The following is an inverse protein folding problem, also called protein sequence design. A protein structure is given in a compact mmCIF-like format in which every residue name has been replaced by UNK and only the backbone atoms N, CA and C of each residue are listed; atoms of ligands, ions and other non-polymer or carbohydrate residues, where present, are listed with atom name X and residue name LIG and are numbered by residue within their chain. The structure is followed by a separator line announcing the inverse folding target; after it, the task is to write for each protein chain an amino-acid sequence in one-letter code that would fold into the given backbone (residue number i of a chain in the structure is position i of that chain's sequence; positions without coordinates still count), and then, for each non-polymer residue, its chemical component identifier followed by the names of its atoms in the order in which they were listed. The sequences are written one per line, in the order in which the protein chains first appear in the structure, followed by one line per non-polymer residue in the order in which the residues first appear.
data_IF_814444201173
#
_entry.id   IF_814444201173
#
_cell.length_a   1.000
_cell.length_b   1.000
_cell.length_c   1.000
_cell.angle_alpha   90.00
_cell.angle_beta   90.00
_cell.angle_gamma   90.00
#
_symmetry.space_group_name_H-M   'P 1'
#
loop_
_entity.id
_entity.type
_entity.pdbx_description
1 polymer ?
#
# COMPACT_ATOMS: atom_id res chain seq x y z
N UNK A 1 -18.92 15.59 13.33
CA UNK A 1 -17.94 16.24 12.62
C UNK A 1 -16.69 16.68 13.40
N UNK A 2 -15.42 15.89 13.55
CA UNK A 2 -14.33 16.20 14.36
C UNK A 2 -13.41 15.96 13.94
N UNK A 3 -12.31 17.25 13.21
CA UNK A 3 -11.29 17.21 12.69
C UNK A 3 -10.01 16.64 12.62
N UNK A 4 -10.03 15.23 12.64
CA UNK A 4 -8.20 14.33 12.77
C UNK A 4 -7.12 15.35 12.47
N UNK A 5 -6.88 16.46 12.70
CA UNK A 5 -5.72 17.59 12.11
C UNK A 5 -5.04 17.93 13.38
N UNK A 6 -5.18 17.45 14.66
CA UNK A 6 -4.07 18.13 15.64
C UNK A 6 -4.83 16.95 16.47
N UNK A 7 -3.29 15.92 17.02
CA UNK A 7 -3.55 15.14 18.04
C UNK A 7 -1.81 15.51 18.69
N UNK A 8 -1.93 15.63 19.80
CA UNK A 8 -0.12 15.49 20.49
C UNK A 8 0.18 14.76 20.49
N UNK A 9 1.44 14.63 20.74
CA UNK A 9 2.41 13.98 20.38
C UNK A 9 2.66 12.32 21.80
N UNK A 10 1.92 12.88 22.53
CA UNK A 10 1.55 11.61 23.88
C UNK A 10 0.52 10.68 23.34
N UNK A 11 -0.48 11.32 22.89
CA UNK A 11 -1.88 9.96 22.42
C UNK A 11 -1.18 9.44 20.89
N UNK A 12 0.04 9.52 20.38
CA UNK A 12 0.33 8.79 19.36
C UNK A 12 1.08 7.58 19.92
N UNK A 13 1.54 7.40 21.30
CA UNK A 13 1.44 6.14 21.78
C UNK A 13 0.41 5.18 22.44
N UNK A 14 -1.06 5.91 22.00
CA UNK A 14 -1.67 5.05 22.73
C UNK A 14 -2.80 4.41 21.51
N UNK A 15 -2.33 4.47 20.28
CA UNK A 15 -2.78 3.78 19.21
C UNK A 15 -1.69 3.26 18.04
N UNK A 16 -2.07 2.14 17.81
CA UNK A 16 -0.91 1.46 16.84
C UNK A 16 -1.79 1.69 14.99
N UNK A 17 -1.07 1.72 14.01
CA UNK A 17 -1.95 2.09 12.83
C UNK A 17 -2.11 0.73 12.60
N UNK A 18 -3.39 0.37 11.88
CA UNK A 18 -4.07 -0.71 10.68
C UNK A 18 -4.13 -0.22 9.17
N UNK A 19 -3.48 -1.23 8.27
CA UNK A 19 -3.17 -0.98 7.12
C UNK A 19 -4.49 -2.22 6.35
N UNK A 20 -5.60 -1.82 6.14
CA UNK A 20 -6.66 -2.63 5.06
C UNK A 20 -6.30 -2.32 3.86
N UNK A 21 -5.79 -3.79 2.84
CA UNK A 21 -6.17 -3.71 1.42
C UNK A 21 -7.35 -4.15 0.78
N UNK A 22 -7.55 -3.80 0.28
CA UNK A 22 -8.90 -4.78 -0.48
C UNK A 22 -8.64 -4.52 -2.22
N UNK A 23 -8.81 -5.12 -2.71
CA UNK A 23 -8.29 -5.04 -4.39
C UNK A 23 -9.60 -4.59 -5.24
N UNK A 24 -9.49 -3.25 -5.73
CA UNK A 24 -10.16 -2.27 -6.49
C UNK A 24 -9.73 -2.88 -8.13
N UNK A 25 -10.69 -3.46 -8.54
CA UNK A 25 -11.11 -3.35 -9.80
C UNK A 25 -12.60 -2.26 -10.41
N UNK A 26 -12.11 -1.37 -11.30
CA UNK A 26 -13.63 -0.55 -11.82
C UNK A 26 -14.58 -0.88 -12.61
N UNK A 27 -13.72 -2.18 -13.69
CA UNK A 27 -14.23 -3.35 -14.25
C UNK A 27 -14.90 -4.33 -13.88
N UNK A 28 -14.69 -4.71 -12.64
CA UNK A 28 -15.35 -5.94 -11.63
C UNK A 28 -14.92 -7.08 -12.57
N UNK A 29 -13.95 -7.32 -13.19
CA UNK A 29 -13.11 -8.23 -14.04
C UNK A 29 -12.12 -9.28 -12.79
N UNK A 30 -11.78 -8.20 -11.82
CA UNK A 30 -11.28 -9.37 -10.62
C UNK A 30 -12.49 -9.56 -9.68
N UNK A 31 -12.01 -11.18 -9.43
CA UNK A 31 -12.36 -11.80 -8.26
C UNK A 31 -12.59 -11.07 -7.11
N UNK A 32 -13.58 -11.57 -6.32
CA UNK A 32 -13.90 -10.56 -4.75
C UNK A 32 -12.64 -11.14 -3.89
N UNK A 33 -11.80 -10.74 -3.92
CA UNK A 33 -10.70 -11.26 -2.91
C UNK A 33 -10.66 -10.75 -1.35
N UNK A 34 -11.25 -11.06 -0.59
CA UNK A 34 -11.32 -10.42 0.64
C UNK A 34 -10.27 -9.37 0.93
N UNK A 35 -10.57 -8.49 2.18
CA UNK A 35 -9.51 -7.29 2.08
C UNK A 35 -8.70 -8.12 3.18
N UNK A 36 -7.11 -7.68 2.76
CA UNK A 36 -6.20 -8.03 3.41
C UNK A 36 -6.19 -7.05 4.81
N UNK A 37 -5.75 -7.47 6.33
CA UNK A 37 -4.92 -6.32 7.17
C UNK A 37 -3.79 -6.63 7.63
N UNK A 38 -3.21 -5.78 7.67
CA UNK A 38 -1.90 -5.72 8.23
C UNK A 38 -1.47 -4.88 9.69
N UNK A 39 -1.03 -4.97 10.59
CA UNK A 39 -0.47 -4.00 11.73
C UNK A 39 0.64 -3.92 12.31
N UNK A 40 1.52 -4.58 11.49
CA UNK A 40 2.90 -4.40 11.85
C UNK A 40 3.84 -3.91 10.52
N UNK A 41 4.69 -3.11 10.57
CA UNK A 41 5.02 -2.54 9.46
C UNK A 41 6.57 -2.52 9.96
N UNK A 42 7.42 -2.74 8.56
CA UNK A 42 7.28 -2.39 7.30
C UNK A 42 6.39 -3.44 6.50
N UNK A 43 5.31 -2.98 5.32
CA UNK A 43 4.94 -4.61 4.79
C UNK A 43 5.62 -4.03 3.09
N UNK A 44 5.48 -4.78 2.79
CA UNK A 44 5.94 -4.52 1.43
C UNK A 44 5.28 -5.12 -0.05
N UNK A 45 4.64 -4.29 -0.51
CA UNK A 45 3.92 -4.84 -1.82
C UNK A 45 4.48 -5.47 -2.89
N UNK A 46 4.46 -6.49 -3.73
CA UNK A 46 5.79 -6.87 -4.73
C UNK A 46 4.64 -8.40 -5.46
N UNK A 47 5.75 -8.64 -6.93
CA UNK A 47 5.28 -9.78 -7.29
C UNK A 47 5.48 -10.41 -7.28
N UNK A 48 5.14 -11.86 -6.93
CA UNK A 48 5.41 -13.28 -6.83
C UNK A 48 6.83 -13.28 -8.18
N UNK A 49 8.16 -14.03 -7.35
CA UNK A 49 8.81 -14.32 -8.24
C UNK A 49 8.60 -15.75 -8.98
N UNK A 50 9.10 -15.97 -10.20
CA UNK A 50 8.53 -17.13 -10.88
C UNK A 50 8.26 -18.63 -10.42
N UNK A 51 8.34 -18.79 -9.24
CA UNK A 51 8.33 -19.81 -8.45
C UNK A 51 7.69 -19.61 -7.54
N UNK A 52 6.78 -19.06 -7.59
CA UNK A 52 6.03 -18.15 -6.45
C UNK A 52 4.98 -19.13 -5.78
N UNK A 53 5.00 -19.60 -4.28
CA UNK A 53 4.72 -20.09 -3.37
C UNK A 53 3.03 -19.42 -3.42
N UNK A 54 1.37 -20.71 -3.36
CA UNK A 54 0.22 -20.13 -3.71
C UNK A 54 -0.42 -18.75 -1.92
N UNK A 55 0.81 -18.89 -1.53
CA UNK A 55 0.39 -18.02 -0.39
C UNK A 55 0.84 -16.31 -0.25
N UNK A 56 0.15 -16.10 -1.12
CA UNK A 56 0.08 -13.86 -0.86
C UNK A 56 0.70 -13.02 0.32
N UNK A 57 0.28 -13.76 1.62
CA UNK A 57 0.93 -13.01 2.89
C UNK A 57 1.95 -13.92 3.42
N UNK A 58 3.48 -13.23 3.27
CA UNK A 58 4.43 -13.93 4.21
C UNK A 58 5.13 -13.14 4.79
N UNK A 59 4.02 -12.46 5.62
CA UNK A 59 4.92 -11.76 7.22
C UNK A 59 5.06 -10.42 6.73
N UNK A 60 6.07 -10.07 6.29
CA UNK A 60 6.17 -8.24 5.83
C UNK A 60 5.98 -7.99 4.44
N UNK A 61 5.53 -9.26 3.48
CA UNK A 61 5.60 -9.12 2.26
C UNK A 61 4.07 -9.55 1.68
N UNK A 62 3.32 -8.86 0.99
CA UNK A 62 2.21 -9.06 0.04
C UNK A 62 2.04 -9.46 -1.16
N UNK A 63 1.74 -9.98 -1.76
CA UNK A 63 2.69 -10.59 -3.37
C UNK A 63 1.19 -10.81 -4.16
N UNK A 64 1.62 -10.15 -5.32
CA UNK A 64 0.52 -10.08 -6.25
C UNK A 64 0.92 -10.59 -7.77
N UNK A 65 0.01 -11.28 -7.95
CA UNK A 65 0.04 -11.77 -9.14
C UNK A 65 0.50 -10.79 -10.81
N UNK A 66 1.03 -11.28 -11.40
CA UNK A 66 0.82 -10.27 -12.78
C UNK A 66 1.98 -11.02 -13.46
N UNK A 67 1.60 -10.68 -15.18
CA UNK A 67 1.71 -11.54 -15.80
C UNK A 67 2.55 -10.55 -17.04
N UNK A 68 3.71 -11.26 -17.82
CA UNK A 68 4.77 -10.03 -18.75
C UNK A 68 3.72 -9.53 -19.63
N UNK A 69 3.47 -8.52 -20.00
CA UNK A 69 4.40 -7.36 -19.94
C UNK A 69 3.90 -6.91 -18.30
N UNK A 70 5.23 -7.17 -17.47
CA UNK A 70 4.53 -6.75 -15.96
C UNK A 70 4.54 -5.56 -15.71
N UNK A 71 3.37 -5.04 -14.75
CA UNK A 71 2.73 -3.60 -14.26
C UNK A 71 4.18 -3.49 -12.53
N UNK A 72 3.93 -4.76 -12.07
CA UNK A 72 4.47 -5.05 -10.72
C UNK A 72 6.19 -5.17 -11.14
N UNK A 73 6.51 -5.13 -9.61
CA UNK A 73 7.88 -5.21 -9.42
C UNK A 73 8.18 -6.56 -8.32
N UNK A 74 9.01 -6.79 -8.44
CA UNK A 74 8.95 -8.15 -7.61
C UNK A 74 9.06 -7.07 -5.76
N UNK A 75 9.63 -6.15 -5.88
CA UNK A 75 9.58 -5.25 -4.52
C UNK A 75 8.77 -3.67 -5.25
N UNK A 76 7.98 -3.81 -4.99
CA UNK A 76 7.21 -2.52 -5.74
C UNK A 76 6.85 -1.66 -5.24
N UNK A 77 6.71 -1.84 -3.89
CA UNK A 77 6.57 -0.33 -3.12
C UNK A 77 6.37 -1.07 -1.49
N UNK A 78 6.42 -0.15 -0.40
CA UNK A 78 6.36 -0.53 0.72
C UNK A 78 5.49 0.66 1.77
N UNK A 79 4.92 0.27 2.82
CA UNK A 79 4.33 0.80 3.84
C UNK A 79 4.87 0.81 5.74
N UNK A 80 5.63 2.03 5.60
CA UNK A 80 6.13 1.69 6.76
C UNK A 80 6.21 2.73 7.74
N UNK A 81 6.38 2.94 8.94
CA UNK A 81 6.36 4.37 10.00
C UNK A 81 7.40 5.10 9.81
N UNK A 82 7.11 6.50 9.27
CA UNK A 82 7.80 7.59 8.92
C UNK A 82 7.81 8.64 9.99
N UNK A 83 7.95 9.58 10.39
CA UNK A 83 8.24 11.05 11.24
C UNK A 83 6.88 11.29 11.50
N UNK A 84 6.14 11.44 10.32
CA UNK A 84 4.93 11.96 10.45
C UNK A 84 3.29 11.14 10.78
N UNK A 85 3.53 9.51 10.57
CA UNK A 85 2.83 8.60 10.77
C UNK A 85 3.16 7.21 9.41
N UNK A 86 2.25 6.68 8.88
CA UNK A 86 2.58 5.73 7.76
C UNK A 86 3.20 6.55 6.70
N UNK A 87 3.59 6.19 5.70
CA UNK A 87 4.15 6.70 4.77
C UNK A 87 4.13 5.54 3.58
N UNK A 88 3.77 5.65 2.24
CA UNK A 88 4.21 4.62 1.04
C UNK A 88 5.30 4.73 0.51
N UNK A 89 6.33 4.11 0.18
CA UNK A 89 7.37 3.81 -0.67
C UNK A 89 7.64 3.80 -1.51
N UNK A 90 8.03 4.28 -2.68
CA UNK A 90 8.06 2.94 -3.93
C UNK A 90 9.36 2.24 -3.64
N UNK A 91 9.52 1.00 -4.27
CA UNK A 91 10.84 0.24 -3.58
C UNK A 91 11.97 0.23 -5.37
N UNK A 92 12.22 1.74 -6.09
CA UNK A 92 12.61 1.69 -7.25
C UNK A 92 12.00 0.75 -8.61
N UNK A 93 10.72 0.80 -8.66
CA UNK A 93 9.88 -0.11 -9.72
C UNK A 93 10.17 0.89 -10.67
N UNK A 94 10.00 -0.15 -11.83
CA UNK A 94 10.41 -0.15 -13.23
C UNK A 94 9.16 0.91 -13.82
N UNK A 95 8.24 1.32 -13.01
CA UNK A 95 7.17 2.10 -13.93
C UNK A 95 6.27 2.91 -12.48
N UNK A 96 6.70 3.44 -11.36
CA UNK A 96 6.13 3.38 -10.71
C UNK A 96 5.50 3.44 -9.91
N UNK A 97 4.93 3.87 -8.84
CA UNK A 97 3.73 3.76 -7.71
C UNK A 97 3.22 4.70 -8.05
N UNK A 98 1.72 5.03 -8.11
CA UNK A 98 0.41 6.19 -8.41
C UNK A 98 -0.83 6.08 -6.84
N UNK A 99 -0.72 6.92 -6.13
CA UNK A 99 -1.18 6.64 -4.59
C UNK A 99 -1.90 8.47 -4.76
N UNK A 100 -3.50 8.46 -5.19
CA UNK A 100 -4.09 9.35 -4.96
C UNK A 100 -3.93 10.12 -6.32
N UNK A 101 -3.72 9.21 -7.67
CA UNK A 101 -3.31 10.23 -8.61
C UNK A 101 -2.04 10.43 -8.79
N UNK A 102 -1.68 10.94 -7.79
CA UNK A 102 -0.18 11.03 -7.45
C UNK A 102 1.08 10.13 -7.78
N UNK A 103 2.25 10.24 -8.97
CA UNK A 103 2.80 9.02 -9.16
C UNK A 103 4.49 9.82 -7.80
N UNK A 104 4.49 8.32 -7.69
CA UNK A 104 5.82 8.29 -6.90
C UNK A 104 6.81 7.56 -7.61
N UNK A 105 8.38 7.42 -7.42
CA UNK A 105 9.26 6.44 -7.95
C UNK A 105 10.13 6.98 -8.72
N UNK A 106 10.93 6.39 -9.53
CA UNK A 106 12.05 6.57 -10.16
C UNK A 106 12.17 7.71 -11.53
N UNK A 107 10.92 7.97 -12.01
CA UNK A 107 10.47 8.77 -12.78
C UNK A 107 9.53 10.24 -12.20
N UNK A 108 9.42 10.27 -10.91
CA UNK A 108 8.80 10.68 -10.03
C UNK A 108 9.86 11.98 -9.23
N UNK A 109 9.05 13.16 -8.60
CA UNK A 109 9.47 14.27 -8.20
C UNK A 109 10.03 13.47 -6.38
N UNK A 110 9.46 12.82 -6.30
CA UNK A 110 9.21 11.78 -4.66
C UNK A 110 9.31 10.26 -5.15
N UNK A 111 10.15 9.96 -4.19
CA UNK A 111 10.05 8.19 -4.27
C UNK A 111 8.95 7.89 -2.78
N UNK A 112 8.44 8.68 -2.05
CA UNK A 112 7.87 8.39 -1.02
C UNK A 112 6.68 9.12 -1.32
N UNK A 113 5.34 9.02 -0.42
CA UNK A 113 4.35 10.04 0.04
C UNK A 113 3.73 9.88 1.85
N UNK A 114 3.44 10.52 2.46
CA UNK A 114 2.92 10.23 3.86
C UNK A 114 0.98 10.03 3.02
N UNK A 115 0.57 8.84 4.14
CA UNK A 115 -0.42 7.97 4.22
C UNK A 115 -0.84 8.32 5.54
N UNK A 116 -2.07 9.26 5.40
CA UNK A 116 -2.32 9.96 6.22
C UNK A 116 -3.87 8.88 6.84
N UNK A 117 -4.61 9.05 7.60
CA UNK A 117 -6.04 7.96 8.01
C UNK A 117 -6.91 8.03 7.35
N UNK A 118 -7.35 6.88 7.01
CA UNK A 118 -8.40 7.01 5.57
C UNK A 118 -7.82 6.22 4.63
N UNK A 119 -9.14 6.44 3.53
CA UNK A 119 -8.96 5.77 2.21
C UNK A 119 -8.34 6.00 0.90
N UNK A 120 -7.30 5.00 0.30
CA UNK A 120 -6.61 6.02 -0.97
C UNK A 120 -6.47 4.87 -2.31
N UNK A 121 -6.40 5.16 -3.06
CA UNK A 121 -6.33 4.57 -4.25
C UNK A 121 -4.80 4.36 -4.50
N UNK A 122 -4.56 2.69 -4.47
CA UNK A 122 -3.00 2.84 -4.99
C UNK A 122 -3.01 2.01 -6.59
N UNK A 123 -2.09 2.19 -7.13
CA UNK A 123 -2.06 1.36 -8.56
C UNK A 123 -0.14 0.91 -8.53
N UNK A 124 -0.36 -0.11 -8.60
CA UNK A 124 1.11 -0.67 -8.82
C UNK A 124 1.05 -0.71 -10.53
N UNK A 125 2.78 -0.01 -10.46
CA UNK A 125 3.31 0.24 -11.94
C UNK A 125 1.96 2.09 -12.78
N UNK A 126 2.10 1.44 -13.76
CA UNK A 126 1.48 3.28 -14.74
C UNK A 126 -0.56 2.93 -14.75
N UNK A 127 -0.42 4.13 -14.90
CA UNK A 127 -2.38 4.02 -14.96
C UNK A 127 -2.96 3.01 -15.55
N UNK A 128 -2.35 2.55 -17.04
CA UNK A 128 -2.92 1.25 -17.21
C UNK A 128 -2.84 -0.20 -16.09
N UNK A 129 -2.21 -0.23 -15.56
CA UNK A 129 -2.11 -1.41 -14.41
C UNK A 129 -3.24 -1.70 -14.19
N UNK A 130 -3.74 -2.91 -14.17
CA UNK A 130 -4.95 -3.58 -13.22
C UNK A 130 -4.67 -4.28 -11.86
N UNK A 131 -3.61 -3.64 -11.40
CA UNK A 131 -2.94 -3.99 -10.17
C UNK A 131 -3.67 -2.99 -9.55
N UNK A 132 -4.69 -2.74 -8.76
CA UNK A 132 -5.36 -1.70 -7.90
C UNK A 132 -5.76 -2.04 -6.39
N UNK A 133 -5.21 -1.39 -5.55
CA UNK A 133 -6.05 -1.45 -4.28
C UNK A 133 -6.91 -0.22 -3.41
N UNK A 134 -7.94 -0.76 -3.06
CA UNK A 134 -8.37 0.25 -2.08
C UNK A 134 -7.53 0.16 -0.97
N UNK A 135 -6.58 0.75 -0.16
CA UNK A 135 -6.54 1.10 1.18
C UNK A 135 -6.56 1.84 1.97
N UNK A 136 -6.95 0.64 3.20
CA UNK A 136 -7.65 1.92 4.50
C UNK A 136 -6.53 2.11 5.72
N UNK A 137 -6.52 3.33 6.21
CA UNK A 137 -5.19 3.26 7.05
C UNK A 137 -6.35 3.84 8.40
N UNK A 138 -5.99 3.08 9.68
CA UNK A 138 -6.92 3.30 10.58
C UNK A 138 -6.35 3.89 11.81
N UNK A 139 -6.16 4.09 12.96
CA UNK A 139 -5.25 4.16 14.18
C UNK A 139 -6.12 3.82 15.18
N UNK A 140 -6.08 2.58 15.60
CA UNK A 140 -6.82 1.51 16.70
C UNK A 140 -6.18 1.82 17.99
N UNK A 141 -7.11 1.53 19.23
CA UNK A 141 -6.09 2.16 20.79
C UNK A 141 -5.51 0.12 20.68
N UNK A 142 -4.28 0.93 21.79
CA UNK A 142 -3.90 -0.13 22.48
C UNK A 142 -4.08 -0.94 23.08
N UNK A 143 -4.50 -2.17 22.93
CA UNK A 143 -5.13 -3.17 24.07
C UNK A 143 -4.06 -3.58 25.29
#
# INVERSE_FOLDING_TARGET
MAEHHDMPIETRRSFRPKVSLEWWDPEGQNGEEGAVSFDEFPITIGRHSRDGSANRDQGHYYFVDDQPPYQASRRHCRIEMGVGGLEIIDGNSNLGTIVDGQKIGLAADSKRLPLPAGEHLIVLGNAHSRIRFRLRVEYLPFR
#
